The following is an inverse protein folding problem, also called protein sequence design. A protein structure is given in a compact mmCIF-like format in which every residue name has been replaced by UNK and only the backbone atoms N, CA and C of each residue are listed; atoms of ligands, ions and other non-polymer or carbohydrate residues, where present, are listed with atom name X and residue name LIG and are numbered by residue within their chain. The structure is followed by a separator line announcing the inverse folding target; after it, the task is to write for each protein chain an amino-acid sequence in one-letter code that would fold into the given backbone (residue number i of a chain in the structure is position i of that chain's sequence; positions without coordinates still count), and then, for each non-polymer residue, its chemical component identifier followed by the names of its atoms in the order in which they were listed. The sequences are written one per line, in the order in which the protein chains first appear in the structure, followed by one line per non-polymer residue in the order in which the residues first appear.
data_IF_614266041956
#
_entry.id   IF_614266041956
#
_cell.length_a   1.000
_cell.length_b   1.000
_cell.length_c   1.000
_cell.angle_alpha   90.00
_cell.angle_beta   90.00
_cell.angle_gamma   90.00
#
_symmetry.space_group_name_H-M   'P 1'
#
loop_
_entity.id
_entity.type
_entity.pdbx_description
1 polymer ?
#
# COMPACT_ATOMS: atom_id res chain seq x y z
N UNK A 1 -11.84 -13.39 3.86
CA UNK A 1 -11.01 -12.53 3.24
C UNK A 1 -9.65 -12.15 3.95
N UNK A 2 -8.58 -11.71 2.78
CA UNK A 2 -7.35 -11.58 3.26
C UNK A 2 -7.05 -10.46 4.31
N UNK A 3 -6.31 -10.77 5.67
CA UNK A 3 -5.97 -9.79 6.53
C UNK A 3 -4.93 -8.78 6.39
N UNK A 4 -5.19 -7.52 6.20
CA UNK A 4 -4.30 -6.72 5.56
C UNK A 4 -3.85 -5.78 6.43
N UNK A 5 -2.05 -6.33 7.29
CA UNK A 5 -1.51 -5.44 8.41
C UNK A 5 -0.72 -3.83 7.70
N UNK A 6 -1.00 -3.18 8.84
CA UNK A 6 -0.51 -1.91 8.77
C UNK A 6 0.10 -1.66 9.79
N UNK A 7 1.77 -0.76 9.23
CA UNK A 7 2.57 -0.73 10.35
C UNK A 7 2.93 0.82 10.18
N UNK A 8 2.20 1.50 11.52
CA UNK A 8 2.89 2.80 11.66
C UNK A 8 4.52 2.61 11.29
N UNK A 9 5.28 3.80 10.77
CA UNK A 9 6.36 4.40 10.63
C UNK A 9 6.93 5.72 10.81
N UNK A 10 5.37 6.49 11.01
CA UNK A 10 5.11 8.12 11.34
C UNK A 10 6.51 8.47 12.70
N UNK A 11 6.86 7.48 13.83
CA UNK A 11 7.71 7.85 14.94
C UNK A 11 7.18 8.29 16.03
N UNK A 12 5.34 8.70 15.59
CA UNK A 12 4.33 9.68 16.29
C UNK A 12 2.91 8.34 16.79
N UNK A 13 2.13 8.43 17.39
CA UNK A 13 1.01 7.59 17.78
C UNK A 13 0.03 8.45 16.70
N UNK A 14 -0.38 7.42 16.02
CA UNK A 14 -1.19 8.02 15.18
C UNK A 14 -2.91 7.33 14.88
N UNK A 15 -3.90 7.79 14.78
CA UNK A 15 -5.35 7.26 14.45
C UNK A 15 -5.70 6.45 13.32
N UNK A 16 -6.16 5.10 13.61
CA UNK A 16 -6.11 3.98 12.49
C UNK A 16 -7.48 4.11 11.67
N UNK A 17 -7.31 5.50 10.18
CA UNK A 17 -8.57 5.92 9.56
C UNK A 17 -9.27 6.87 9.71
N UNK A 18 -9.30 7.19 10.68
CA UNK A 18 -10.26 7.92 11.27
C UNK A 18 -9.35 9.13 12.61
N UNK A 19 -9.71 10.44 12.79
CA UNK A 19 -9.05 10.83 13.65
C UNK A 19 -9.62 10.30 14.81
N UNK A 20 -10.69 9.84 15.28
CA UNK A 20 -11.42 9.15 16.09
C UNK A 20 -10.91 7.80 15.95
N UNK A 21 -10.26 7.23 15.19
CA UNK A 21 -10.12 6.19 14.77
C UNK A 21 -9.15 5.40 16.43
N UNK A 22 -8.52 3.63 16.31
CA UNK A 22 -8.28 3.28 17.55
C UNK A 22 -6.77 4.22 17.38
N UNK A 23 -6.06 4.73 18.55
CA UNK A 23 -4.60 5.30 18.48
C UNK A 23 -3.56 4.00 18.24
N UNK A 24 -2.61 4.10 17.71
CA UNK A 24 -1.78 3.00 17.08
C UNK A 24 -0.41 3.71 17.36
N UNK A 25 0.26 3.29 17.88
CA UNK A 25 2.02 3.71 18.47
C UNK A 25 3.03 3.28 17.32
N UNK A 26 3.96 4.21 17.65
CA UNK A 26 4.51 4.03 16.15
C UNK A 26 5.37 2.71 16.51
N UNK A 27 5.33 2.34 15.21
CA UNK A 27 6.36 0.66 14.99
C UNK A 27 4.90 -0.26 15.02
N UNK A 28 4.16 -0.23 15.73
CA UNK A 28 3.05 -1.06 16.34
C UNK A 28 2.61 -1.55 14.56
N UNK A 29 2.01 -2.62 14.42
CA UNK A 29 1.29 -3.13 13.52
C UNK A 29 0.08 -3.83 14.21
N UNK A 30 -1.11 -2.93 12.82
CA UNK A 30 -2.62 -3.61 13.66
C UNK A 30 -3.04 -3.86 11.81
N UNK A 31 -4.08 -5.09 12.46
CA UNK A 31 -4.96 -5.35 11.31
C UNK A 31 -5.82 -4.69 10.69
N UNK A 32 -6.19 -4.55 9.98
CA UNK A 32 -7.32 -3.41 9.03
C UNK A 32 -8.14 -4.62 8.49
N UNK A 33 -9.31 -4.23 8.37
CA UNK A 33 -10.66 -5.11 7.60
C UNK A 33 -10.91 -4.25 6.27
N UNK A 34 -10.06 -4.69 5.20
CA UNK A 34 -9.81 -4.53 3.77
C UNK A 34 -9.93 -4.69 2.88
N UNK A 35 -9.95 -4.25 1.77
CA UNK A 35 -10.09 -5.17 0.80
C UNK A 35 -8.66 -3.74 -0.19
N UNK A 36 -7.24 -3.94 -0.66
CA UNK A 36 -6.22 -3.45 -0.81
C UNK A 36 -6.94 -2.79 -2.28
N UNK A 37 -6.80 -2.31 -3.01
CA UNK A 37 -7.02 -1.76 -4.27
C UNK A 37 -5.71 -1.51 -4.76
N UNK A 38 -5.71 -0.61 -4.63
CA UNK A 38 -4.38 0.14 -5.75
C UNK A 38 -3.07 0.70 -5.18
N UNK A 39 -1.45 0.59 -4.93
CA UNK A 39 -0.43 1.38 -4.36
C UNK A 39 -0.17 2.88 -5.80
N UNK A 40 -0.49 3.70 -5.08
CA UNK A 40 0.00 5.18 -5.25
C UNK A 40 1.23 5.61 -5.17
N UNK A 41 1.78 6.75 -5.73
CA UNK A 41 3.38 7.19 -5.66
C UNK A 41 3.15 7.52 -3.93
N UNK A 42 2.69 7.84 -3.19
CA UNK A 42 2.44 8.21 -2.14
C UNK A 42 1.67 7.77 -1.35
N UNK A 43 0.65 6.95 -1.80
CA UNK A 43 -0.35 6.03 -0.53
C UNK A 43 -0.91 4.56 -0.75
N UNK A 44 -1.58 3.93 -0.11
CA UNK A 44 -2.41 2.69 -0.12
C UNK A 44 -3.64 3.08 -0.39
N UNK A 45 -4.24 2.57 -1.20
CA UNK A 45 -5.92 2.54 -1.23
C UNK A 45 -6.18 1.18 -0.73
N UNK A 46 -7.37 1.38 0.32
CA UNK A 46 -8.04 0.40 0.86
C UNK A 46 -9.41 0.76 0.99
N UNK A 47 -10.23 -0.17 0.49
CA UNK A 47 -11.58 -0.48 0.59
C UNK A 47 -11.95 -0.91 2.05
N UNK A 48 -12.44 -0.42 3.02
CA UNK A 48 -13.03 -0.55 4.56
C UNK A 48 -14.85 -1.01 4.34
N UNK A 49 -15.03 -1.86 3.59
CA UNK A 49 -16.43 -1.61 3.76
C UNK A 49 -17.64 -1.39 2.40
N UNK A 50 -17.01 -0.51 1.29
CA UNK A 50 -17.83 0.38 0.96
C UNK A 50 -16.99 2.18 0.79
N UNK A 51 -16.27 2.25 1.73
CA UNK A 51 -15.50 3.24 1.89
C UNK A 51 -13.72 2.91 1.34
N UNK A 52 -13.79 3.70 0.35
CA UNK A 52 -12.12 3.97 0.00
C UNK A 52 -11.29 4.93 0.46
N UNK A 53 -10.47 4.26 1.63
CA UNK A 53 -9.27 5.22 2.08
C UNK A 53 -8.28 5.00 1.70
N UNK A 54 -7.32 6.40 1.66
CA UNK A 54 -5.86 6.54 1.19
C UNK A 54 -5.07 6.45 2.60
N UNK A 55 -4.10 5.83 2.24
CA UNK A 55 -3.16 5.55 3.49
C UNK A 55 -1.60 6.07 3.15
N UNK A 56 -1.33 7.10 3.49
CA UNK A 56 -0.09 7.34 3.04
C UNK A 56 1.12 6.89 4.01
N UNK A 57 2.25 6.39 2.82
CA UNK A 57 3.66 5.63 3.09
C UNK A 57 4.51 6.53 3.46
N UNK A 58 4.48 7.77 3.81
CA UNK A 58 4.92 8.30 4.96
C UNK A 58 4.91 8.36 6.04
N UNK A 59 3.84 7.59 6.49
CA UNK A 59 2.99 7.23 7.94
C UNK A 59 2.79 5.51 8.25
N UNK A 60 2.20 5.02 6.84
CA UNK A 60 1.89 3.49 7.28
C UNK A 60 2.73 2.36 6.24
N UNK A 61 3.43 1.77 6.31
CA UNK A 61 3.68 0.39 5.94
C UNK A 61 2.49 -0.58 5.60
N UNK A 62 1.83 -1.10 4.29
CA UNK A 62 1.45 -2.07 4.01
C UNK A 62 2.22 -3.65 3.87
N UNK A 63 1.80 -4.33 4.81
CA UNK A 63 2.09 -5.71 4.90
C UNK A 63 1.18 -6.50 4.73
N UNK A 64 1.18 -8.28 4.36
CA UNK A 64 0.07 -8.86 4.01
C UNK A 64 0.19 -9.33 2.43
N UNK A 65 -0.36 -10.52 2.73
CA UNK A 65 0.11 -12.06 1.11
C UNK A 65 -1.29 -11.55 0.62
N UNK A 66 -2.42 -9.98 0.64
CA UNK A 66 -2.79 -9.91 -0.69
C UNK A 66 -2.27 -8.57 -1.21
N UNK A 67 -1.09 -8.23 -1.17
CA UNK A 67 -0.35 -7.67 -2.43
C UNK A 67 -0.87 -8.28 -3.89
N UNK A 68 -1.98 -8.71 -4.04
CA UNK A 68 -2.83 -9.28 -5.32
C UNK A 68 -2.72 -7.92 -6.36
N UNK A 69 -1.64 -7.27 -6.93
CA UNK A 69 -1.71 -6.17 -7.76
C UNK A 69 -0.19 -5.71 -7.79
N UNK A 70 0.32 -6.34 -9.03
CA UNK A 70 1.44 -6.25 -9.78
C UNK A 70 2.90 -6.13 -8.41
N UNK A 71 3.61 -7.95 -8.38
CA UNK A 71 4.79 -7.62 -8.03
C UNK A 71 5.21 -7.50 -9.73
N UNK A 72 5.78 -7.11 -10.37
CA UNK A 72 6.74 -6.68 -10.97
C UNK A 72 6.26 -6.31 -12.52
N UNK A 73 6.69 -4.80 -12.31
CA UNK A 73 7.06 -3.96 -13.65
C UNK A 73 8.22 -3.12 -13.29
N UNK A 74 9.44 -3.83 -13.08
CA UNK A 74 10.39 -3.22 -12.83
C UNK A 74 11.62 -4.37 -13.59
N UNK A 75 12.20 -3.64 -14.64
CA UNK A 75 13.63 -4.42 -15.69
C UNK A 75 13.31 -4.94 -17.14
N UNK A 76 12.61 -3.83 -18.14
CA UNK A 76 12.90 -4.48 -19.41
C UNK A 76 13.34 -3.26 -20.34
N UNK A 77 14.38 -2.82 -19.88
CA UNK A 77 15.40 -2.30 -20.98
C UNK A 77 15.30 -3.04 -22.45
N UNK A 78 14.72 -2.67 -23.30
CA UNK A 78 14.62 -3.17 -24.65
C UNK A 78 14.98 -1.93 -25.40
N UNK A 79 16.17 -1.41 -25.41
CA UNK A 79 16.69 -0.51 -27.16
C UNK A 79 16.57 -1.39 -28.18
N UNK A 80 15.64 -1.10 -28.89
CA UNK A 80 15.71 -1.49 -29.84
C UNK A 80 16.04 -0.18 -31.06
N UNK A 81 17.57 -0.34 -31.53
CA UNK A 81 18.57 -0.01 -32.11
C UNK A 81 18.36 -0.49 -33.72
N UNK A 82 17.79 0.31 -34.23
CA UNK A 82 17.47 -0.26 -35.22
C UNK A 82 18.19 -1.44 -36.60
N UNK A 83 17.78 -1.66 -37.76
CA UNK A 83 18.52 -2.39 -38.41
C UNK A 83 17.67 -3.03 -39.58
N UNK A 84 18.24 -2.23 -40.54
CA UNK A 84 17.72 -2.78 -42.62
C UNK A 84 18.06 -4.20 -42.79
N UNK A 85 17.50 -4.27 -44.03
CA UNK A 85 17.81 -5.49 -44.74
C UNK A 85 16.42 -6.51 -45.26
N UNK A 86 15.65 -6.92 -46.39
CA UNK A 86 16.28 -6.92 -47.54
C UNK A 86 15.23 -6.58 -48.45
#
# INVERSE_FOLDING_TARGET
MAKLTLTNISGDTRSLGRPDGLPVQAGDVVAVDGQFLEELSDAYLIDQGGQIRAWPKETWQLSGTARTGAAGASGAAAKSKGGTES
#
